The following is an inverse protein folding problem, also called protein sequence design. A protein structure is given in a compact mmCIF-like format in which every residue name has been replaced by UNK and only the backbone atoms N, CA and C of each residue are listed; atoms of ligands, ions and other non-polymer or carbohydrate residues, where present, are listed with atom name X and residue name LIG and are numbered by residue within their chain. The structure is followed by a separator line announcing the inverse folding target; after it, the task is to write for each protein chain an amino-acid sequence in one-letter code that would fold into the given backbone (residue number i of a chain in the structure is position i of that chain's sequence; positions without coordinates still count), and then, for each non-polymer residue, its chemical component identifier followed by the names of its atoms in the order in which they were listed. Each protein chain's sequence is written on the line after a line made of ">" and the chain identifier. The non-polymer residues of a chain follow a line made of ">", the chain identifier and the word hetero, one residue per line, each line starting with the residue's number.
data_IF_460866492834
#
_entry.id   IF_460866492834
#
_cell.length_a   1.000
_cell.length_b   1.000
_cell.length_c   1.000
_cell.angle_alpha   90.00
_cell.angle_beta   90.00
_cell.angle_gamma   90.00
#
_symmetry.space_group_name_H-M   'P 1'
#
loop_
_entity.id
_entity.type
_entity.pdbx_description
1 polymer ?
#
# COMPACT_ATOMS: atom_id res chain seq x y z
N UNK A 1 37.92 -67.03 -43.88
CA UNK A 1 37.81 -65.89 -43.12
C UNK A 1 36.55 -64.57 -42.89
N UNK A 2 35.95 -64.61 -43.53
CA UNK A 2 34.26 -63.56 -44.16
C UNK A 2 33.66 -64.24 -43.02
N UNK A 3 33.16 -64.92 -41.94
CA UNK A 3 32.16 -65.16 -41.60
C UNK A 3 32.29 -65.05 -39.91
N UNK A 4 33.51 -64.75 -39.23
CA UNK A 4 33.53 -64.28 -38.35
C UNK A 4 33.38 -62.75 -37.37
N UNK A 5 33.57 -61.87 -38.93
CA UNK A 5 33.43 -60.78 -38.93
C UNK A 5 32.32 -59.77 -38.53
N UNK A 6 31.30 -60.59 -39.61
CA UNK A 6 29.62 -60.34 -39.40
C UNK A 6 29.41 -60.48 -38.01
N UNK A 7 29.69 -61.58 -37.20
CA UNK A 7 28.91 -62.16 -35.69
C UNK A 7 29.46 -61.06 -34.87
N UNK A 8 30.91 -61.00 -34.77
CA UNK A 8 31.02 -59.63 -34.37
C UNK A 8 30.41 -58.20 -34.23
N UNK A 9 30.07 -57.73 -35.08
CA UNK A 9 29.55 -56.11 -35.45
C UNK A 9 28.32 -56.44 -35.24
N UNK A 10 27.63 -57.67 -35.76
CA UNK A 10 26.43 -57.63 -34.75
C UNK A 10 25.74 -57.47 -33.42
N UNK A 11 26.90 -58.59 -32.45
CA UNK A 11 26.74 -58.51 -31.05
C UNK A 11 27.06 -56.95 -30.58
N UNK A 12 27.95 -56.48 -31.25
CA UNK A 12 28.81 -54.83 -31.11
C UNK A 12 27.22 -54.20 -31.01
N UNK A 13 26.77 -54.16 -32.16
CA UNK A 13 25.12 -53.22 -32.49
C UNK A 13 24.69 -53.53 -31.28
N UNK A 14 23.84 -54.76 -30.89
CA UNK A 14 23.04 -55.24 -29.65
C UNK A 14 23.48 -54.40 -28.62
N UNK A 15 24.89 -54.85 -28.36
CA UNK A 15 24.95 -54.11 -26.79
C UNK A 15 25.20 -52.55 -26.90
N UNK A 16 25.46 -52.06 -28.06
CA UNK A 16 25.26 -50.35 -27.97
C UNK A 16 23.53 -50.10 -27.89
N UNK A 17 22.44 -51.24 -28.61
CA UNK A 17 21.45 -50.80 -28.56
C UNK A 17 20.99 -50.88 -27.39
N UNK A 18 21.41 -51.71 -26.31
CA UNK A 18 20.85 -52.11 -25.08
C UNK A 18 21.11 -51.20 -24.15
N UNK A 19 22.35 -50.71 -24.28
CA UNK A 19 22.83 -50.18 -23.16
C UNK A 19 22.76 -48.24 -23.42
N UNK A 20 22.06 -47.64 -24.86
CA UNK A 20 21.28 -47.00 -25.34
C UNK A 20 19.84 -46.72 -25.13
N UNK A 21 18.91 -48.20 -24.49
CA UNK A 21 18.25 -48.02 -24.01
C UNK A 21 18.13 -48.11 -22.34
N UNK A 22 18.84 -48.63 -21.82
CA UNK A 22 18.76 -48.56 -20.51
C UNK A 22 19.35 -47.05 -19.71
N UNK A 23 20.31 -46.61 -20.46
CA UNK A 23 20.80 -45.17 -20.04
C UNK A 23 19.49 -44.41 -20.44
N UNK A 24 18.29 -44.57 -21.20
CA UNK A 24 17.42 -43.46 -21.82
C UNK A 24 16.16 -44.27 -20.59
N UNK A 25 16.29 -45.31 -20.18
CA UNK A 25 14.67 -45.64 -19.18
C UNK A 25 15.32 -45.06 -17.91
N UNK A 26 16.75 -45.09 -17.51
CA UNK A 26 17.42 -44.05 -16.21
C UNK A 26 17.63 -42.79 -16.25
N UNK A 27 17.34 -42.27 -17.41
CA UNK A 27 16.84 -40.77 -17.32
C UNK A 27 15.75 -40.36 -17.71
N UNK A 28 15.22 -41.33 -17.68
CA UNK A 28 13.44 -41.04 -17.87
C UNK A 28 13.02 -41.28 -16.39
N UNK A 29 13.26 -42.49 -16.22
CA UNK A 29 13.32 -42.78 -14.22
C UNK A 29 13.93 -41.39 -13.56
N UNK A 30 14.69 -41.23 -14.12
CA UNK A 30 15.49 -39.85 -12.84
C UNK A 30 14.47 -38.56 -13.32
N UNK A 31 13.85 -38.56 -14.36
CA UNK A 31 13.04 -37.13 -14.80
C UNK A 31 11.75 -37.39 -14.19
N UNK A 32 11.23 -38.62 -13.82
CA UNK A 32 9.81 -38.76 -13.39
C UNK A 32 9.98 -38.81 -11.54
N UNK A 33 10.75 -39.38 -11.36
CA UNK A 33 10.98 -39.30 -9.86
C UNK A 33 11.25 -37.70 -9.23
N UNK A 34 12.13 -36.89 -9.85
CA UNK A 34 11.82 -35.62 -9.58
C UNK A 34 11.01 -34.87 -10.22
N UNK A 35 10.12 -35.03 -10.62
CA UNK A 35 8.60 -34.23 -11.16
C UNK A 35 7.97 -34.80 -10.34
N UNK A 36 8.18 -36.02 -9.42
CA UNK A 36 6.81 -36.45 -8.98
C UNK A 36 7.57 -35.88 -6.93
N UNK A 37 9.03 -35.93 -6.92
CA UNK A 37 9.20 -35.05 -5.72
C UNK A 37 9.17 -33.49 -5.63
N UNK A 38 8.81 -32.64 -6.55
CA UNK A 38 8.42 -31.35 -6.89
C UNK A 38 7.07 -31.08 -6.59
N UNK A 39 6.29 -32.07 -7.28
CA UNK A 39 4.86 -32.52 -7.24
C UNK A 39 4.66 -32.34 -5.26
N UNK A 40 5.34 -33.53 -4.92
CA UNK A 40 5.20 -33.72 -3.83
C UNK A 40 5.53 -32.00 -3.00
N UNK A 41 6.63 -31.70 -3.07
CA UNK A 41 6.90 -30.59 -3.05
C UNK A 41 6.06 -29.25 -2.51
N UNK A 42 5.62 -29.26 -3.81
CA UNK A 42 4.45 -28.41 -4.08
C UNK A 42 3.36 -28.56 -3.31
N UNK A 43 2.88 -29.68 -3.56
CA UNK A 43 1.61 -29.85 -2.41
C UNK A 43 1.68 -30.04 -1.14
N UNK A 44 2.94 -30.13 -0.36
CA UNK A 44 2.96 -29.87 1.16
C UNK A 44 3.45 -28.49 1.18
N UNK A 45 3.31 -28.00 0.57
CA UNK A 45 3.57 -26.52 0.53
C UNK A 45 2.41 -25.64 0.19
N UNK A 46 1.46 -25.80 0.23
CA UNK A 46 -0.22 -26.09 -0.46
C UNK A 46 -0.91 -25.98 0.85
N UNK A 47 -0.68 -27.38 1.44
CA UNK A 47 -1.56 -27.90 2.58
C UNK A 47 -0.99 -27.20 3.84
N UNK A 48 0.41 -26.98 3.77
CA UNK A 48 0.89 -25.62 4.87
C UNK A 48 0.22 -24.70 4.87
N UNK A 49 0.42 -23.87 3.26
CA UNK A 49 -0.71 -22.65 3.32
C UNK A 49 -1.94 -23.18 3.60
N UNK A 50 -2.92 -23.94 3.69
CA UNK A 50 -4.30 -24.08 3.59
C UNK A 50 -4.19 -24.32 5.18
N UNK A 51 -3.70 -25.06 5.87
CA UNK A 51 -3.20 -25.23 7.43
C UNK A 51 -2.91 -23.71 8.32
N UNK A 52 -1.78 -22.71 7.46
CA UNK A 52 -1.85 -21.35 8.09
C UNK A 52 -2.77 -20.55 8.39
N UNK A 53 -3.52 -20.41 7.52
CA UNK A 53 -4.43 -19.92 7.47
C UNK A 53 -5.68 -19.78 8.14
N UNK A 54 -5.88 -20.70 9.44
CA UNK A 54 -6.60 -20.48 10.41
C UNK A 54 -6.08 -20.01 11.95
N UNK A 55 -4.75 -20.12 11.75
CA UNK A 55 -4.15 -18.94 12.62
C UNK A 55 -3.86 -17.81 12.22
N UNK A 56 -3.96 -17.35 11.61
CA UNK A 56 -3.34 -15.82 10.90
C UNK A 56 -4.82 -15.27 11.22
N UNK A 57 -6.00 -15.95 11.05
CA UNK A 57 -7.52 -15.44 11.33
C UNK A 57 -7.78 -15.26 12.51
N UNK A 58 -6.73 -16.51 13.68
CA UNK A 58 -7.30 -16.48 14.94
C UNK A 58 -7.44 -15.10 15.65
N UNK A 59 -8.34 -15.10 16.37
CA UNK A 59 -8.67 -13.14 16.85
C UNK A 59 -9.20 -12.58 15.91
N UNK A 60 -9.20 -12.66 15.02
CA UNK A 60 -9.73 -11.72 13.78
C UNK A 60 -11.05 -11.44 13.99
N UNK A 61 -11.03 -10.22 13.95
CA UNK A 61 -12.68 -9.62 14.07
C UNK A 61 -12.85 -8.45 15.50
N UNK A 62 -12.09 -8.38 16.48
CA UNK A 62 -12.07 -7.61 17.27
C UNK A 62 -10.45 -7.53 17.82
N UNK A 63 -10.39 -5.71 18.16
CA UNK A 63 -8.77 -5.32 18.38
C UNK A 63 -8.38 -6.55 19.70
N UNK A 64 -9.16 -6.38 20.76
CA UNK A 64 -8.51 -7.48 21.95
C UNK A 64 -8.65 -8.51 20.82
N UNK A 65 -8.67 -9.41 20.30
CA UNK A 65 -8.58 -10.54 19.63
C UNK A 65 -7.51 -10.95 18.86
N UNK A 66 -7.13 -9.44 18.50
CA UNK A 66 -5.77 -8.85 17.30
C UNK A 66 -4.69 -8.49 17.90
N UNK A 67 -4.87 -8.27 19.50
CA UNK A 67 -3.97 -7.41 20.04
C UNK A 67 -2.52 -7.76 19.95
N UNK A 68 -2.08 -9.19 20.01
CA UNK A 68 -0.96 -9.57 19.80
C UNK A 68 -0.14 -10.03 18.59
N UNK A 69 -1.28 -10.06 17.84
CA UNK A 69 -0.75 -9.92 16.19
C UNK A 69 -0.46 -8.53 15.45
N UNK A 70 -1.12 -7.22 16.39
CA UNK A 70 -1.16 -6.50 16.05
C UNK A 70 0.27 -5.96 16.52
N UNK A 71 0.87 -6.21 17.77
CA UNK A 71 1.40 -5.36 18.43
C UNK A 71 2.80 -6.27 18.06
N UNK A 72 2.71 -7.46 17.45
CA UNK A 72 4.26 -8.12 16.78
C UNK A 72 4.48 -7.77 15.25
N UNK A 73 3.48 -7.52 14.70
CA UNK A 73 3.86 -6.35 13.49
C UNK A 73 4.05 -5.04 13.58
N UNK A 74 3.20 -4.31 14.59
CA UNK A 74 4.12 -3.33 14.75
C UNK A 74 6.01 -3.50 15.39
N UNK A 75 6.42 -4.51 15.82
CA UNK A 75 7.91 -4.71 16.09
C UNK A 75 8.45 -5.00 14.74
N UNK A 76 8.04 -5.65 14.22
CA UNK A 76 8.26 -6.19 12.76
C UNK A 76 8.99 -4.69 12.30
N UNK A 77 7.61 -3.28 11.69
CA UNK A 77 7.75 -2.20 11.23
C UNK A 77 9.03 -1.72 12.18
N UNK A 78 9.42 -1.56 13.41
CA UNK A 78 9.68 -0.80 14.23
C UNK A 78 11.30 -1.21 13.70
N UNK A 79 11.74 -2.52 13.60
CA UNK A 79 12.94 -3.20 12.82
C UNK A 79 13.13 -2.87 11.90
N UNK A 80 12.24 -2.26 11.06
CA UNK A 80 12.73 -1.87 9.36
C UNK A 80 12.82 -0.07 9.10
N UNK A 81 11.46 0.37 9.62
CA UNK A 81 11.51 1.63 9.81
C UNK A 81 11.86 2.70 11.29
N UNK A 82 12.15 2.26 12.01
CA UNK A 82 13.00 3.11 12.79
C UNK A 82 14.29 2.77 12.60
N UNK A 83 14.80 3.46 11.94
CA UNK A 83 16.34 2.98 11.85
C UNK A 83 16.61 4.34 11.34
N UNK A 84 18.02 4.26 10.27
CA UNK A 84 18.39 5.30 9.84
C UNK A 84 18.14 5.54 8.32
N UNK A 85 17.61 6.66 7.63
CA UNK A 85 17.11 6.85 6.19
C UNK A 85 17.75 6.26 5.68
N UNK A 86 18.99 5.66 5.20
CA UNK A 86 19.68 4.98 4.57
C UNK A 86 19.11 3.52 4.93
N UNK A 87 19.48 3.45 5.87
CA UNK A 87 18.49 1.29 5.90
C UNK A 87 17.26 1.30 5.75
N UNK A 88 16.18 2.20 5.94
CA UNK A 88 14.94 2.50 5.14
C UNK A 88 14.83 2.55 3.37
N UNK A 89 15.58 3.39 2.90
CA UNK A 89 16.05 3.06 1.73
C UNK A 89 16.22 1.76 1.25
N UNK A 90 17.20 1.23 1.89
CA UNK A 90 17.66 0.17 1.41
C UNK A 90 16.47 -1.51 1.73
N UNK A 91 15.17 -1.43 2.31
CA UNK A 91 14.42 -1.74 2.79
C UNK A 91 13.45 -1.60 1.90
N UNK A 92 13.42 -0.78 0.60
CA UNK A 92 12.43 -0.61 -0.89
C UNK A 92 13.09 -1.63 -1.66
N UNK A 93 12.10 -1.93 -2.78
CA UNK A 93 12.48 -2.94 -3.48
C UNK A 93 13.69 -2.25 -4.77
N UNK A 94 14.92 -3.24 -4.91
CA UNK A 94 15.64 -2.81 -5.28
C UNK A 94 15.98 -2.87 -6.87
N UNK A 95 14.79 -3.08 -7.44
CA UNK A 95 14.56 -3.43 -8.82
C UNK A 95 13.80 -2.24 -9.45
N UNK A 96 13.55 -1.07 -8.57
CA UNK A 96 12.93 0.01 -8.73
C UNK A 96 13.48 1.23 -9.20
N UNK A 97 13.17 2.09 -9.78
CA UNK A 97 13.76 3.66 -10.11
C UNK A 97 14.20 4.04 -8.89
N UNK A 98 14.90 4.69 -8.41
CA UNK A 98 15.57 5.59 -6.66
C UNK A 98 14.33 6.55 -6.70
N UNK A 99 13.44 7.29 -7.65
CA UNK A 99 12.63 7.61 -7.43
C UNK A 99 11.71 7.36 -6.80
N UNK A 100 11.07 6.01 -7.13
CA UNK A 100 9.98 5.54 -6.55
C UNK A 100 10.33 4.99 -4.86
N UNK A 101 11.68 4.46 -5.20
CA UNK A 101 12.30 3.83 -3.80
C UNK A 101 12.15 4.76 -2.55
N UNK A 102 12.23 6.27 -2.61
CA UNK A 102 12.19 7.50 -1.96
C UNK A 102 10.63 7.71 -1.55
N UNK A 103 9.83 7.61 -2.91
CA UNK A 103 8.47 7.75 -2.27
C UNK A 103 7.59 6.60 -1.92
N UNK A 104 8.21 5.49 -1.74
CA UNK A 104 7.60 4.10 -0.92
C UNK A 104 7.98 4.05 0.11
N UNK A 105 9.67 4.60 0.56
CA UNK A 105 10.35 5.07 1.86
C UNK A 105 9.32 5.63 2.75
N UNK A 106 8.83 7.20 1.76
CA UNK A 106 8.07 8.16 2.93
C UNK A 106 6.63 7.15 3.01
N UNK A 107 6.28 6.62 2.28
CA UNK A 107 4.94 6.26 2.22
C UNK A 107 4.78 5.43 3.10
N UNK A 108 5.50 4.48 3.48
CA UNK A 108 6.03 3.32 4.51
C UNK A 108 5.81 4.11 5.60
N UNK A 109 7.15 4.86 6.00
CA UNK A 109 7.07 5.45 7.51
C UNK A 109 5.87 6.62 7.56
N UNK A 110 5.23 7.05 7.10
CA UNK A 110 3.54 7.59 6.84
C UNK A 110 2.86 6.89 7.31
N UNK A 111 2.41 5.98 6.46
CA UNK A 111 1.60 4.98 6.85
C UNK A 111 1.52 3.79 8.37
N UNK A 112 2.77 3.64 8.55
CA UNK A 112 3.27 3.48 9.93
C UNK A 112 3.16 4.14 11.05
N UNK A 113 3.26 5.78 11.29
CA UNK A 113 3.09 6.89 12.10
C UNK A 113 1.46 6.76 12.24
N UNK A 114 0.61 6.62 10.75
CA UNK A 114 -0.64 6.38 11.37
C UNK A 114 -1.00 5.24 11.97
N UNK A 115 -0.47 3.93 11.84
CA UNK A 115 -0.52 3.00 12.69
C UNK A 115 -0.40 2.72 14.16
N UNK A 116 0.64 3.31 14.36
CA UNK A 116 1.33 3.63 15.37
C UNK A 116 0.23 4.65 16.31
N UNK A 117 -0.28 5.93 15.18
CA UNK A 117 -1.40 6.50 16.11
C UNK A 117 -2.38 5.70 16.49
N UNK A 118 -3.61 5.15 15.69
CA UNK A 118 -4.32 4.19 16.09
C UNK A 118 -4.35 3.06 16.79
N UNK A 119 -2.97 2.38 16.78
CA UNK A 119 -3.01 1.58 17.83
C UNK A 119 -2.93 2.81 19.70
N UNK A 120 -1.91 3.51 19.24
CA UNK A 120 -2.28 4.25 20.70
C UNK A 120 -3.94 4.53 21.11
N UNK A 121 -4.58 4.79 20.43
CA UNK A 121 -5.90 5.09 20.35
C UNK A 121 -6.83 3.88 20.50
N UNK A 122 -6.16 2.94 20.10
CA UNK A 122 -7.08 1.22 20.55
C UNK A 122 -6.55 0.54 22.27
N UNK A 123 -5.16 0.90 22.47
CA UNK A 123 -4.25 0.88 23.67
C UNK A 123 -3.91 2.00 24.17
N UNK A 124 -4.07 2.32 24.62
CA UNK A 124 -3.51 3.76 25.17
C UNK A 124 -2.24 3.60 26.02
N UNK A 125 -2.03 2.27 26.87
CA UNK A 125 -0.57 2.22 27.51
C UNK A 125 0.85 2.22 26.29
N UNK A 126 0.42 2.03 24.99
CA UNK A 126 1.32 2.30 23.75
C UNK A 126 1.09 3.62 23.57
N UNK A 127 1.01 4.59 23.92
CA UNK A 127 0.36 6.13 23.53
C UNK A 127 2.21 6.69 23.55
N UNK A 128 2.73 6.56 24.35
CA UNK A 128 4.15 7.46 24.90
C UNK A 128 4.73 6.84 23.87
N UNK A 129 4.81 5.30 23.91
CA UNK A 129 6.33 5.00 23.12
C UNK A 129 6.08 4.63 21.54
N UNK A 130 4.42 4.67 21.39
CA UNK A 130 4.28 5.54 20.05
C UNK A 130 4.78 6.83 19.04
N UNK A 131 4.40 7.73 20.49
CA UNK A 131 4.89 9.38 20.05
C UNK A 131 6.28 9.11 19.97
N UNK A 132 7.48 8.09 20.45
CA UNK A 132 8.46 8.42 20.60
C UNK A 132 9.29 7.60 19.31
N UNK A 133 8.33 6.80 18.62
CA UNK A 133 8.38 6.36 17.31
C UNK A 133 7.82 7.37 16.17
N UNK A 134 7.11 7.56 16.17
CA UNK A 134 6.44 8.70 15.39
C UNK A 134 7.51 10.14 14.90
N UNK A 135 7.67 10.52 16.30
CA UNK A 135 9.26 11.63 16.47
C UNK A 135 10.02 11.16 15.16
N UNK A 136 10.58 10.14 15.39
CA UNK A 136 11.66 9.54 14.82
C UNK A 136 11.42 8.89 13.08
N UNK A 137 10.50 8.26 12.86
CA UNK A 137 9.79 8.52 11.62
C UNK A 137 9.80 9.99 10.93
N UNK A 138 9.32 11.09 11.54
CA UNK A 138 8.99 12.03 11.05
C UNK A 138 10.92 13.20 10.24
N UNK A 139 11.48 12.63 11.67
CA UNK A 139 13.12 13.22 11.75
C UNK A 139 13.61 12.13 10.17
N UNK A 140 13.03 11.04 10.26
CA UNK A 140 13.54 10.29 8.87
C UNK A 140 13.29 10.77 7.25
N UNK A 141 12.29 11.44 7.35
CA UNK A 141 11.40 11.49 6.34
C UNK A 141 11.83 12.98 5.86
N UNK A 142 12.22 13.61 7.02
CA UNK A 142 13.01 15.16 6.89
C UNK A 142 14.39 14.80 6.24
N UNK A 143 14.96 13.81 6.19
CA UNK A 143 16.07 13.76 5.72
C UNK A 143 16.72 14.24 4.48
N UNK A 144 17.34 14.42 3.90
CA UNK A 144 17.86 14.68 2.28
C UNK A 144 17.66 13.11 1.47
N UNK A 145 18.20 12.26 1.85
CA UNK A 145 18.06 11.12 1.07
C UNK A 145 16.51 10.70 1.21
N UNK A 146 15.74 11.14 1.65
CA UNK A 146 14.09 10.60 1.31
C UNK A 146 13.37 11.65 0.58
N UNK A 147 14.02 12.49 0.60
CA UNK A 147 12.78 13.76 -0.24
C UNK A 147 13.66 13.84 -1.32
N UNK A 148 15.12 13.28 -1.35
CA UNK A 148 15.71 13.42 -2.87
C UNK A 148 14.85 13.08 -4.09
N UNK A 149 13.78 12.20 -4.02
CA UNK A 149 12.81 11.58 -4.84
C UNK A 149 11.92 12.93 -5.57
N UNK A 150 11.22 13.70 -4.48
CA UNK A 150 10.58 15.01 -4.63
C UNK A 150 11.27 15.85 -5.34
N UNK A 151 12.69 16.07 -4.82
CA UNK A 151 13.80 17.22 -5.57
C UNK A 151 14.03 17.37 -6.62
N UNK A 152 13.88 15.98 -7.15
CA UNK A 152 14.39 15.45 -8.29
C UNK A 152 13.16 15.58 -9.78
N UNK A 153 11.94 15.47 -9.19
CA UNK A 153 11.09 15.59 -9.82
C UNK A 153 10.96 16.90 -9.96
N UNK A 154 10.99 18.32 -8.86
CA UNK A 154 10.88 19.59 -9.60
C UNK A 154 12.44 19.95 -9.35
N UNK A 155 13.35 19.73 -10.69
CA UNK A 155 14.24 20.09 -11.33
C UNK A 155 15.45 20.30 -10.26
N UNK A 156 15.06 19.87 -8.64
CA UNK A 156 16.51 20.34 -7.73
C UNK A 156 15.72 21.29 -6.84
N UNK A 157 14.75 21.49 -7.11
CA UNK A 157 14.47 22.29 -5.72
C UNK A 157 13.80 21.55 -4.99
N UNK A 158 14.21 21.74 -3.77
CA UNK A 158 13.99 21.44 -2.11
C UNK A 158 12.98 21.70 -1.49
N UNK A 159 11.41 20.72 -1.05
CA UNK A 159 10.26 21.19 -0.77
C UNK A 159 10.33 22.16 0.29
N UNK A 160 11.02 21.96 1.12
CA UNK A 160 11.28 22.70 2.37
C UNK A 160 11.75 23.80 2.34
N UNK A 161 13.15 24.20 1.42
CA UNK A 161 13.71 24.98 0.96
C UNK A 161 12.69 26.12 0.70
N UNK A 162 11.80 26.05 -0.15
CA UNK A 162 11.03 26.43 -0.93
C UNK A 162 9.37 26.65 -0.74
N UNK A 163 9.34 26.54 0.59
CA UNK A 163 7.83 26.84 1.25
C UNK A 163 7.17 28.11 0.65
N UNK A 164 8.11 29.57 0.39
CA UNK A 164 7.91 30.43 -0.10
C UNK A 164 6.85 30.49 -1.63
N UNK A 165 8.05 29.65 -2.57
CA UNK A 165 7.63 29.74 -3.98
C UNK A 165 6.30 28.69 -4.04
N UNK A 166 6.10 28.82 -5.39
CA UNK A 166 4.61 27.97 -6.05
C UNK A 166 4.56 26.93 -6.70
N UNK A 167 5.96 26.10 -6.87
CA UNK A 167 6.01 24.97 -6.91
C UNK A 167 5.26 24.20 -5.98
N UNK A 168 4.25 22.53 -6.70
CA UNK A 168 3.49 22.21 -5.74
C UNK A 168 4.06 21.69 -4.97
N UNK A 169 5.12 20.29 -4.75
CA UNK A 169 5.36 19.58 -3.81
C UNK A 169 4.51 19.03 -2.94
N UNK A 170 3.47 18.53 -3.42
CA UNK A 170 1.74 18.11 -2.81
C UNK A 170 2.08 17.33 -2.23
N UNK A 171 2.90 15.92 -2.98
CA UNK A 171 2.81 14.61 -2.95
C UNK A 171 3.59 14.52 -0.98
N UNK A 172 5.25 15.52 -1.22
CA UNK A 172 6.43 15.19 0.05
C UNK A 172 4.95 16.36 1.10
N UNK A 173 4.91 17.40 0.78
CA UNK A 173 4.53 18.24 1.70
C UNK A 173 3.27 17.87 2.56
N UNK A 174 2.10 17.30 1.75
CA UNK A 174 0.98 16.43 2.50
C UNK A 174 1.35 15.17 3.40
N UNK A 175 1.90 14.48 2.68
CA UNK A 175 2.24 13.70 3.70
C UNK A 175 3.13 14.27 4.92
N UNK A 176 4.16 14.50 5.07
CA UNK A 176 4.88 14.87 6.39
C UNK A 176 4.20 15.98 6.74
N UNK A 177 3.16 16.89 6.52
CA UNK A 177 2.07 17.64 7.28
C UNK A 177 1.05 16.83 7.93
N UNK A 178 0.51 15.63 7.66
CA UNK A 178 -0.05 14.51 8.34
C UNK A 178 0.86 13.85 8.96
N UNK A 179 2.14 13.63 8.64
CA UNK A 179 2.67 12.72 10.02
C UNK A 179 2.82 13.77 11.61
N UNK A 180 3.03 14.93 11.32
CA UNK A 180 3.57 15.93 12.11
C UNK A 180 1.85 16.38 13.15
N UNK A 181 0.78 16.44 11.97
CA UNK A 181 -0.78 16.02 12.61
C UNK A 181 -0.88 14.74 13.66
N UNK A 182 -0.64 13.28 13.34
CA UNK A 182 -0.20 12.41 14.08
C UNK A 182 0.62 12.40 15.66
N UNK A 183 1.29 13.24 15.45
CA UNK A 183 2.40 13.55 16.53
C UNK A 183 2.00 13.99 17.46
N UNK A 184 1.37 15.25 16.80
CA UNK A 184 -0.25 16.04 17.69
C UNK A 184 -0.86 15.60 18.58
N UNK A 185 -1.05 14.57 17.74
CA UNK A 185 -2.84 13.91 18.55
C UNK A 185 -1.89 12.50 19.22
N UNK A 186 -0.53 12.22 19.42
CA UNK A 186 -0.22 11.67 20.38
C UNK A 186 0.20 12.31 21.66
N UNK A 187 -0.46 13.92 21.32
CA UNK A 187 0.09 14.53 22.91
C UNK A 187 1.91 14.96 22.48
N UNK A 188 2.51 15.06 21.22
CA UNK A 188 3.47 15.44 20.82
C UNK A 188 3.50 17.12 21.62
N UNK A 189 5.04 17.45 21.66
CA UNK A 189 5.41 18.95 22.37
C UNK A 189 4.88 19.82 21.00
N UNK A 190 6.21 21.09 20.95
CA UNK A 190 5.69 22.37 19.99
C UNK A 190 7.10 21.96 18.76
N UNK A 191 7.76 20.90 19.29
CA UNK A 191 8.94 20.80 18.08
C UNK A 191 8.82 20.87 17.04
N UNK A 192 8.13 20.74 16.30
CA UNK A 192 6.97 20.95 14.95
C UNK A 192 6.72 21.69 14.42
N UNK A 193 5.80 22.33 15.50
CA UNK A 193 4.71 23.58 15.47
C UNK A 193 5.01 24.38 14.25
N UNK A 194 5.91 25.37 14.41
CA UNK A 194 6.73 26.08 13.10
C UNK A 194 6.43 25.49 12.11
N UNK A 195 7.05 24.47 11.66
CA UNK A 195 7.17 23.49 10.69
C UNK A 195 5.98 23.06 9.89
N UNK A 196 4.95 22.60 10.69
CA UNK A 196 4.02 22.26 10.43
C UNK A 196 2.84 23.61 10.01
N UNK A 197 2.94 24.52 10.74
CA UNK A 197 2.17 25.49 10.22
C UNK A 197 2.24 26.13 8.93
N UNK A 198 3.78 26.25 8.49
CA UNK A 198 4.21 26.57 7.67
C UNK A 198 3.92 25.72 6.23
N UNK A 199 3.96 24.80 6.75
CA UNK A 199 3.68 23.69 5.43
C UNK A 199 2.03 24.12 5.00
N UNK A 200 1.55 23.55 6.20
CA UNK A 200 -0.15 23.96 6.17
C UNK A 200 -0.45 25.13 5.48
N UNK A 201 -0.03 26.30 6.13
CA UNK A 201 -0.44 27.69 5.01
C UNK A 201 0.33 27.47 3.42
N UNK A 202 1.61 26.89 3.26
CA UNK A 202 1.81 26.65 2.06
C UNK A 202 0.81 25.69 1.18
N UNK A 203 0.72 24.58 1.87
CA UNK A 203 -0.29 23.99 1.08
C UNK A 203 -1.89 24.65 0.90
N UNK A 204 -1.99 25.19 1.77
CA UNK A 204 -3.80 26.22 1.33
C UNK A 204 -3.34 27.08 0.59
N UNK A 205 -2.56 28.26 0.75
CA UNK A 205 -1.99 29.44 -0.05
C UNK A 205 -2.11 28.50 -1.75
N UNK A 206 -1.00 27.79 -2.18
CA UNK A 206 -1.03 26.83 -3.33
C UNK A 206 -2.47 26.22 -3.85
N UNK A 207 -2.96 25.94 -3.11
CA UNK A 207 -4.61 26.00 -3.98
C UNK A 207 -5.50 26.98 -3.73
N UNK A 208 -5.31 27.35 -2.89
CA UNK A 208 -5.99 28.82 -3.06
C UNK A 208 -5.85 30.12 -4.61
N UNK A 209 -4.38 29.60 -4.71
CA UNK A 209 -3.75 30.21 -5.80
C UNK A 209 -4.15 29.39 -7.34
N UNK A 210 -4.39 27.88 -6.98
CA UNK A 210 -5.06 27.40 -8.51
C UNK A 210 -6.55 27.58 -8.60
N UNK A 211 -7.09 27.93 -9.39
CA UNK A 211 -8.47 28.30 -10.02
C UNK A 211 -9.40 26.61 -9.40
N UNK A 212 -8.54 25.82 -9.73
CA UNK A 212 -9.17 24.06 -9.48
C UNK A 212 -9.70 24.01 -8.12
N UNK A 213 -8.20 24.65 -7.36
CA UNK A 213 -8.13 24.10 -5.54
C UNK A 213 -7.08 22.92 -5.87
N UNK A 214 -7.08 22.51 -6.55
CA UNK A 214 -5.88 21.11 -7.11
C UNK A 214 -4.45 21.56 -7.64
N UNK A 215 -3.41 20.86 -7.34
CA UNK A 215 -2.22 20.92 -7.44
C UNK A 215 -1.62 19.45 -8.31
N UNK A 216 -0.45 19.75 -9.36
CA UNK A 216 -0.07 18.78 -9.49
C UNK A 216 1.00 18.10 -8.58
N UNK A 217 0.89 16.31 -8.60
CA UNK A 217 1.64 15.54 -8.02
C UNK A 217 2.69 16.11 -8.32
N UNK A 218 3.22 15.91 -9.74
CA UNK A 218 4.74 16.25 -10.54
C UNK A 218 4.78 16.97 -11.59
N UNK A 219 5.71 18.29 -12.21
CA UNK A 219 5.29 19.10 -13.30
C UNK A 219 4.69 17.64 -14.52
N UNK A 220 3.54 18.87 -14.99
CA UNK A 220 3.49 18.37 -16.64
C UNK A 220 2.59 17.06 -16.52
N UNK A 221 2.09 16.62 -15.26
CA UNK A 221 1.40 15.29 -14.94
C UNK A 221 -0.36 15.73 -14.82
N UNK A 222 -0.86 14.74 -14.84
CA UNK A 222 -2.33 14.86 -14.49
C UNK A 222 -2.33 14.86 -12.74
N UNK A 223 -3.35 15.47 -12.57
CA UNK A 223 -3.66 15.79 -10.91
C UNK A 223 -4.00 14.18 -10.86
N UNK A 224 -3.12 13.76 -9.68
CA UNK A 224 -3.68 12.40 -9.04
C UNK A 224 -4.98 12.80 -7.54
N UNK A 225 -6.00 12.53 -7.70
CA UNK A 225 -6.97 12.91 -6.87
C UNK A 225 -6.81 12.13 -5.36
N UNK A 226 -6.23 10.72 -5.44
CA UNK A 226 -5.45 10.60 -4.05
C UNK A 226 -4.85 11.02 -3.31
N UNK A 227 -3.67 11.72 -4.00
CA UNK A 227 -2.67 12.80 -3.55
C UNK A 227 -2.98 14.05 -3.06
N UNK A 228 -4.13 14.61 -3.72
CA UNK A 228 -5.37 15.74 -3.00
C UNK A 228 -5.41 15.70 -1.94
N UNK A 229 -6.27 14.04 -1.92
CA UNK A 229 -6.96 14.03 -0.60
C UNK A 229 -5.79 13.63 0.51
N UNK A 230 -4.63 13.93 -0.31
CA UNK A 230 -3.92 13.26 1.20
C UNK A 230 -3.14 14.61 2.19
N UNK A 231 -3.49 15.84 1.22
CA UNK A 231 -3.44 17.21 1.41
C UNK A 231 -4.49 18.16 2.32
N UNK A 232 -5.89 17.26 1.53
CA UNK A 232 -6.97 17.92 2.04
C UNK A 232 -6.78 17.13 3.36
N UNK A 233 -6.98 16.10 3.47
CA UNK A 233 -6.53 15.17 4.90
C UNK A 233 -5.54 15.53 5.66
N UNK A 234 -4.79 16.45 5.69
CA UNK A 234 -3.79 17.25 6.44
C UNK A 234 -4.22 18.46 6.54
N UNK A 235 -4.99 19.28 5.58
CA UNK A 235 -5.14 20.37 6.08
C UNK A 235 -6.46 21.11 6.63
N UNK A 236 -7.23 19.68 7.03
CA UNK A 236 -8.22 19.09 7.84
C UNK A 236 -7.92 19.05 9.77
N UNK A 237 -7.02 18.07 9.38
CA UNK A 237 -6.28 17.64 10.62
C UNK A 237 -6.27 18.69 11.39
N UNK A 238 -4.87 19.78 10.43
CA UNK A 238 -4.49 21.06 10.85
C UNK A 238 -5.15 21.45 11.74
N UNK A 239 -6.57 22.02 10.19
CA UNK A 239 -7.94 22.75 11.12
C UNK A 239 -8.25 22.86 12.49
N UNK A 240 -8.45 20.94 12.89
CA UNK A 240 -9.37 20.27 14.08
C UNK A 240 -8.00 21.08 15.34
N UNK A 241 -6.89 21.04 15.34
CA UNK A 241 -5.89 21.65 15.90
C UNK A 241 -5.43 23.24 16.37
N UNK A 242 -5.76 23.79 15.41
CA UNK A 242 -5.38 24.64 15.06
C UNK A 242 -6.72 25.99 15.25
N UNK A 243 -7.94 26.02 15.60
CA UNK A 243 -9.03 26.34 15.62
C UNK A 243 -10.04 27.20 14.21
N UNK A 244 -9.79 26.02 13.17
CA UNK A 244 -10.43 26.39 11.99
C UNK A 244 -9.32 26.53 10.86
N UNK A 245 -8.32 26.95 10.77
CA UNK A 245 -7.33 27.73 9.49
C UNK A 245 -7.19 26.72 8.86
N UNK A 246 -7.44 27.01 7.79
CA UNK A 246 -7.61 26.59 6.24
C UNK A 246 -9.01 25.52 6.24
N UNK A 247 -9.87 25.34 6.91
CA UNK A 247 -11.13 24.91 6.85
C UNK A 247 -11.78 25.45 5.85
N UNK A 248 -11.97 26.63 5.28
CA UNK A 248 -12.71 26.96 3.92
C UNK A 248 -12.02 26.08 2.89
N UNK A 249 -10.87 26.03 2.72
CA UNK A 249 -9.97 25.56 1.68
C UNK A 249 -10.90 24.00 1.19
N UNK A 250 -10.82 23.15 2.89
CA UNK A 250 -10.75 21.84 2.98
C UNK A 250 -12.80 21.74 2.45
N UNK A 251 -13.43 22.61 2.97
CA UNK A 251 -14.79 22.66 2.48
C UNK A 251 -14.81 22.79 1.13
N UNK A 252 -14.47 23.64 0.41
CA UNK A 252 -14.75 23.47 -0.87
C UNK A 252 -14.22 23.04 -1.52
N UNK A 253 -13.07 21.77 -1.54
CA UNK A 253 -12.17 20.94 -1.77
C UNK A 253 -13.51 20.15 -2.52
N UNK A 254 -14.12 19.77 -0.90
CA UNK A 254 -14.87 18.35 -0.93
C UNK A 254 -16.33 18.75 -1.91
N UNK A 255 -16.77 20.50 -1.76
CA UNK A 255 -17.72 20.17 -2.06
C UNK A 255 -17.57 20.14 -3.71
N UNK A 256 -16.41 20.72 -4.22
CA UNK A 256 -15.88 20.42 -6.11
C UNK A 256 -15.83 18.46 -6.00
N UNK A 257 -15.48 17.92 -4.92
CA UNK A 257 -15.02 16.39 -5.19
C UNK A 257 -16.93 16.03 -5.15
N UNK A 258 -17.88 15.85 -4.83
CA UNK A 258 -19.16 15.83 -4.52
C UNK A 258 -19.85 15.77 -6.12
N UNK A 259 -19.59 17.44 -6.31
CA UNK A 259 -20.12 17.99 -7.60
C UNK A 259 -19.65 17.47 -9.01
N UNK A 260 -18.25 18.17 -8.85
CA UNK A 260 -17.91 18.51 -10.47
C UNK A 260 -16.56 16.96 -10.44
N UNK A 261 -16.14 15.81 -10.04
CA UNK A 261 -15.12 14.93 -10.14
C UNK A 261 -16.18 13.67 -9.89
N UNK A 262 -17.09 13.51 -9.80
CA UNK A 262 -17.82 11.59 -10.01
C UNK A 262 -17.36 11.29 -11.30
N UNK A 263 -16.91 10.09 -11.30
CA UNK A 263 -17.25 9.25 -12.35
C UNK A 263 -19.18 9.06 -12.99
N UNK A 264 -19.54 9.23 -13.84
CA UNK A 264 -20.70 8.81 -13.95
C UNK A 264 -21.44 7.82 -14.01
N UNK A 265 -20.43 6.84 -14.45
CA UNK A 265 -20.80 5.71 -14.16
C UNK A 265 -21.12 4.93 -12.98
N UNK A 266 -20.41 5.28 -12.48
CA UNK A 266 -19.87 4.29 -11.02
C UNK A 266 -20.73 5.29 -9.91
N UNK A 267 -20.49 6.74 -10.20
CA UNK A 267 -20.52 7.92 -9.17
C UNK A 267 -18.91 7.73 -7.89
N UNK A 268 -18.27 7.00 -8.15
CA UNK A 268 -16.91 7.05 -7.65
C UNK A 268 -16.12 8.38 -7.81
N UNK A 269 -15.28 8.43 -6.84
CA UNK A 269 -14.71 9.70 -7.02
C UNK A 269 -13.41 9.14 -7.93
N UNK A 270 -13.33 10.19 -9.30
CA UNK A 270 -12.69 9.91 -10.29
C UNK A 270 -10.74 9.74 -9.80
N UNK A 271 -9.84 9.27 -10.36
CA UNK A 271 -8.82 8.67 -10.28
C UNK A 271 -7.84 9.96 -10.72
N UNK A 272 -7.84 10.27 -11.44
CA UNK A 272 -7.38 12.00 -12.50
C UNK A 272 -7.95 12.61 -12.68
N UNK A 273 -7.09 13.67 -12.95
CA UNK A 273 -8.20 15.06 -13.58
C UNK A 273 -7.17 15.74 -14.45
N UNK A 274 -7.18 16.47 -15.53
CA UNK A 274 -6.30 17.07 -16.27
C UNK A 274 -4.89 17.55 -15.34
N UNK A 275 -4.33 17.81 -16.62
CA UNK A 275 -3.01 19.02 -15.68
C UNK A 275 -4.07 20.54 -15.22
N UNK A 276 -4.93 20.78 -15.42
CA UNK A 276 -5.70 22.14 -14.79
C UNK A 276 -6.36 21.87 -13.64
N UNK A 277 -6.94 20.23 -13.59
CA UNK A 277 -7.73 19.82 -12.01
C UNK A 277 -8.86 19.72 -12.34
N UNK A 278 -9.55 20.58 -13.75
CA UNK A 278 -10.79 20.87 -14.01
C UNK A 278 -11.91 19.93 -14.52
N UNK A 279 -11.07 18.85 -14.99
CA UNK A 279 -12.03 17.91 -15.41
C UNK A 279 -11.66 16.38 -15.90
N UNK A 280 -12.09 15.45 -15.66
CA UNK A 280 -11.55 14.18 -15.92
C UNK A 280 -11.31 14.16 -16.87
N UNK A 281 -10.37 13.28 -17.32
CA UNK A 281 -9.39 12.88 -18.72
C UNK A 281 -10.47 11.76 -19.27
N UNK A 282 -10.74 12.04 -20.72
CA UNK A 282 -11.39 10.78 -21.17
C UNK A 282 -10.75 9.69 -21.46
N UNK A 283 -11.45 8.56 -21.34
CA UNK A 283 -11.07 7.32 -21.33
C UNK A 283 -9.99 6.67 -20.66
N UNK A 284 -9.86 7.90 -19.42
CA UNK A 284 -9.02 7.20 -18.18
C UNK A 284 -10.00 6.53 -16.96
N UNK A 285 -9.74 5.14 -17.14
CA UNK A 285 -10.77 4.29 -16.09
C UNK A 285 -10.42 5.01 -14.52
N UNK A 286 -11.74 4.64 -14.03
CA UNK A 286 -11.60 4.80 -12.20
C UNK A 286 -10.79 3.44 -11.80
N UNK A 287 -10.24 3.32 -11.19
CA UNK A 287 -8.98 2.34 -10.44
C UNK A 287 -9.32 1.87 -9.49
N UNK A 288 -9.35 0.54 -9.34
CA UNK A 288 -10.02 0.35 -7.61
C UNK A 288 -9.11 0.40 -6.53
N UNK A 289 -7.99 0.35 -6.88
CA UNK A 289 -7.09 1.00 -5.90
C UNK A 289 -6.64 2.51 -5.54
N UNK A 290 -7.12 2.86 -5.99
CA UNK A 290 -7.36 5.04 -5.92
C UNK A 290 -8.58 4.99 -4.85
N UNK A 291 -9.81 4.53 -5.86
CA UNK A 291 -10.83 4.31 -5.11
C UNK A 291 -11.15 4.05 -3.41
N UNK A 292 -10.16 2.87 -3.30
CA UNK A 292 -10.15 2.51 -1.93
C UNK A 292 -9.72 3.42 -1.00
N UNK A 293 -8.40 3.91 -1.75
CA UNK A 293 -7.29 5.05 -1.31
C UNK A 293 -8.34 5.93 -0.91
N UNK A 294 -9.17 6.93 -1.73
CA UNK A 294 -10.04 7.74 -2.26
C UNK A 294 -11.00 8.04 -0.77
N UNK A 295 -11.44 6.30 -0.36
CA UNK A 295 -12.16 6.23 0.30
C UNK A 295 -11.83 6.14 1.69
N UNK A 296 -10.70 5.70 1.76
CA UNK A 296 -10.06 5.86 3.02
C UNK A 296 -9.42 7.22 3.69
N UNK A 297 -9.49 7.52 2.84
CA UNK A 297 -9.25 9.25 3.38
C UNK A 297 -9.80 10.12 3.37
N UNK A 298 -11.07 10.08 2.44
CA UNK A 298 -12.68 10.83 2.60
C UNK A 298 -13.06 10.22 4.31
N UNK A 299 -12.95 9.11 4.73
CA UNK A 299 -13.47 8.56 5.83
C UNK A 299 -13.09 9.56 7.23
N UNK A 300 -11.96 10.25 6.83
CA UNK A 300 -10.91 11.26 8.15
C UNK A 300 -11.55 12.49 8.12
N UNK A 301 -12.21 13.02 7.17
CA UNK A 301 -12.89 14.27 7.07
C UNK A 301 -14.31 14.74 6.40
N UNK A 302 -15.00 13.78 5.54
CA UNK A 302 -16.48 13.07 5.37
C UNK A 302 -16.95 11.81 5.71
N UNK A 303 -17.28 11.60 6.61
CA UNK A 303 -17.56 9.93 6.67
C UNK A 303 -19.27 9.65 6.14
N UNK A 304 -19.79 10.80 5.60
CA UNK A 304 -21.28 10.50 5.30
C UNK A 304 -20.88 10.49 3.87
N UNK A 305 -20.00 11.26 3.24
CA UNK A 305 -19.95 11.12 1.34
C UNK A 305 -18.57 9.91 2.10
N UNK A 306 -17.67 9.35 2.03
CA UNK A 306 -16.71 8.40 2.20
C UNK A 306 -17.58 7.17 2.65
N UNK A 307 -18.81 7.03 3.29
CA UNK A 307 -19.80 5.77 2.99
C UNK A 307 -20.33 5.61 1.87
N UNK A 308 -21.03 6.63 1.50
CA UNK A 308 -21.17 6.70 -0.03
C UNK A 308 -20.67 5.93 -1.22
N UNK A 309 -18.84 6.10 -0.72
CA UNK A 309 -18.42 5.75 -2.03
C UNK A 309 -17.68 4.66 -1.69
N UNK A 310 -18.13 4.21 -0.34
CA UNK A 310 -17.53 2.38 -0.08
C UNK A 310 -18.25 1.86 -0.35
N UNK A 311 -19.93 2.29 -0.49
CA UNK A 311 -20.83 1.44 -0.70
C UNK A 311 -20.97 0.54 -2.35
N UNK A 312 -20.61 2.37 -3.00
CA UNK A 312 -19.98 2.43 -4.42
C UNK A 312 -19.17 1.48 -5.30
N UNK A 313 -18.18 1.78 -4.20
CA UNK A 313 -16.67 0.59 -4.14
C UNK A 313 -17.10 -0.68 -4.17
N UNK A 314 -17.48 -1.34 -2.78
CA UNK A 314 -18.42 -2.40 -3.12
C UNK A 314 -19.14 -2.76 -4.46
N UNK A 315 -19.97 -2.38 -4.63
CA UNK A 315 -20.75 -2.35 -5.75
C UNK A 315 -20.34 -2.53 -7.31
N UNK A 316 -19.24 -2.10 -6.98
CA UNK A 316 -18.60 -2.08 -8.63
C UNK A 316 -17.27 -3.27 -9.06
N UNK A 317 -16.51 -3.19 -7.57
CA UNK A 317 -15.36 -3.19 -7.52
C UNK A 317 -14.87 -4.45 -6.49
N UNK A 318 -15.66 -4.62 -5.35
CA UNK A 318 -15.53 -5.63 -4.57
C UNK A 318 -16.42 -7.29 -5.35
N UNK A 319 -15.06 -8.21 -4.96
CA UNK A 319 -15.62 -9.20 -5.52
C UNK A 319 -15.22 -10.36 -4.28
N UNK A 320 -16.22 -11.02 -3.87
CA UNK A 320 -16.43 -12.21 -2.52
C UNK A 320 -15.93 -13.35 -3.12
N UNK A 321 -16.20 -14.23 -3.98
CA UNK A 321 -15.14 -15.47 -4.81
C UNK A 321 -14.54 -15.62 -6.20
N UNK A 322 -14.33 -16.24 -6.40
CA UNK A 322 -13.30 -17.67 -5.86
C UNK A 322 -12.51 -17.22 -4.34
N UNK A 323 -11.93 -15.99 -4.40
CA UNK A 323 -11.56 -15.17 -3.49
C UNK A 323 -11.72 -13.60 -3.63
N UNK A 324 -11.90 -13.13 -2.58
CA UNK A 324 -12.25 -11.79 -1.90
C UNK A 324 -11.34 -11.10 -1.84
N UNK A 325 -11.44 -10.00 -2.93
CA UNK A 325 -10.48 -8.73 -2.82
C UNK A 325 -11.33 -7.29 -4.04
N UNK A 326 -10.48 -6.29 -3.62
CA UNK A 326 -10.67 -5.22 -4.77
C UNK A 326 -10.07 -5.51 -6.56
N UNK A 327 -11.02 -5.20 -7.12
CA UNK A 327 -10.93 -5.53 -8.46
C UNK A 327 -10.08 -3.83 -8.81
N UNK A 328 -8.95 -4.01 -9.92
CA UNK A 328 -8.28 -2.73 -10.26
C UNK A 328 -9.08 -2.31 -11.04
N UNK A 329 -9.88 -3.36 -11.85
CA UNK A 329 -10.91 -2.64 -13.34
C UNK A 329 -12.19 -3.25 -12.71
N UNK A 330 -13.55 -2.19 -13.18
CA UNK A 330 -14.87 -2.59 -12.82
C UNK A 330 -15.65 -3.29 -14.55
N UNK A 331 -14.64 -2.54 -15.61
CA UNK A 331 -15.46 -2.67 -17.54
C UNK A 331 -14.59 -3.58 -17.80
N UNK A 332 -13.12 -3.82 -17.29
CA UNK A 332 -12.39 -4.53 -18.47
C UNK A 332 -12.04 -5.75 -17.68
N UNK A 333 -11.47 -7.30 -17.79
CA UNK A 333 -10.61 -8.08 -17.32
C UNK A 333 -8.95 -8.06 -17.44
N UNK A 334 -8.46 -7.99 -16.11
CA UNK A 334 -7.21 -7.76 -16.10
C UNK A 334 -6.94 -8.69 -15.36
N UNK A 335 -6.41 -10.11 -16.27
CA UNK A 335 -5.81 -11.52 -15.32
C UNK A 335 -4.57 -11.61 -14.83
N UNK A 336 -3.67 -10.72 -15.63
CA UNK A 336 -2.24 -10.34 -15.17
C UNK A 336 -1.66 -9.22 -15.54
N UNK A 337 -1.68 -7.98 -14.63
CA UNK A 337 -0.92 -7.25 -15.07
C UNK A 337 0.29 -6.12 -13.68
N UNK A 338 0.91 -5.08 -14.10
CA UNK A 338 1.46 -4.72 -13.10
C UNK A 338 1.59 -2.96 -12.86
N UNK A 339 1.16 -2.47 -11.74
CA UNK A 339 1.21 -1.17 -11.83
C UNK A 339 1.32 -0.49 -10.56
N UNK A 340 2.13 0.72 -10.53
CA UNK A 340 3.14 0.94 -9.69
C UNK A 340 2.38 1.45 -7.80
N UNK A 341 0.58 1.33 -8.05
CA UNK A 341 -0.27 1.98 -7.26
C UNK A 341 -1.03 0.66 -6.63
N UNK A 342 -1.21 -0.33 -7.83
CA UNK A 342 -2.30 -1.58 -7.25
C UNK A 342 -1.56 -2.26 -6.98
N UNK A 343 0.21 -2.26 -7.55
CA UNK A 343 0.67 -4.04 -7.12
C UNK A 343 0.53 -4.72 -8.06
N UNK A 344 1.03 -5.71 -7.89
CA UNK A 344 0.72 -7.16 -9.25
C UNK A 344 -0.52 -7.09 -8.60
N UNK A 345 -1.25 -6.93 -10.30
CA UNK A 345 -2.83 -7.50 -10.37
C UNK A 345 -3.23 -8.72 -10.85
N UNK A 346 -3.57 -9.81 -10.21
CA UNK A 346 -3.30 -10.88 -10.28
C UNK A 346 -5.22 -11.36 -10.26
N UNK A 347 -5.56 -12.15 -11.36
CA UNK A 347 -7.07 -11.96 -11.73
C UNK A 347 -7.89 -10.87 -11.21
N UNK A 348 -7.43 -9.91 -12.22
CA UNK A 348 -7.99 -8.74 -11.78
C UNK A 348 -8.20 -7.86 -10.20
N UNK A 349 -7.05 -8.95 -9.64
CA UNK A 349 -7.46 -8.31 -8.07
C UNK A 349 -5.99 -7.40 -7.62
N UNK A 350 -6.14 -6.20 -7.05
CA UNK A 350 -5.60 -5.29 -6.60
C UNK A 350 -5.60 -5.31 -5.05
N UNK A 351 -3.64 -5.97 -4.77
CA UNK A 351 -3.19 -5.92 -3.74
C UNK A 351 -3.42 -5.06 -2.37
N UNK A 352 -3.31 -3.48 -3.32
CA UNK A 352 -3.10 -1.94 -2.24
C UNK A 352 -4.73 -1.76 -2.30
N UNK A 353 -5.48 -1.83 -3.51
CA UNK A 353 -6.82 -1.83 -3.26
C UNK A 353 -7.61 -2.66 -2.36
N UNK A 354 -7.15 -3.80 -1.75
CA UNK A 354 -7.77 -4.80 -1.30
C UNK A 354 -7.40 -4.22 0.27
N UNK A 355 -6.21 -4.09 0.50
CA UNK A 355 -5.42 -3.70 1.85
C UNK A 355 -5.96 -2.17 2.41
N UNK A 356 -6.56 -1.44 1.02
CA UNK A 356 -7.11 0.09 1.57
C UNK A 356 -8.52 -0.15 2.11
N UNK A 357 -8.88 -1.28 1.40
CA UNK A 357 -10.47 -1.62 1.28
C UNK A 357 -10.84 -2.10 2.88
N UNK A 358 -9.63 -2.95 3.46
CA UNK A 358 -9.62 -3.12 4.98
C UNK A 358 -10.12 -2.20 5.67
N UNK A 359 -9.12 -0.91 5.35
CA UNK A 359 -9.49 0.06 6.20
C UNK A 359 -10.52 0.74 6.46
N UNK A 360 -11.55 0.84 5.25
CA UNK A 360 -12.81 1.23 5.00
C UNK A 360 -13.58 0.49 5.74
N UNK A 361 -13.35 -1.16 5.28
CA UNK A 361 -14.59 -1.87 5.93
C UNK A 361 -14.45 -1.74 7.45
N UNK A 362 -12.91 -1.51 8.18
CA UNK A 362 -13.04 -1.16 9.36
C UNK A 362 -13.63 -0.28 10.46
N UNK A 363 -13.46 0.80 9.32
CA UNK A 363 -13.95 2.24 9.85
C UNK A 363 -15.46 2.11 9.82
N UNK A 364 -16.02 1.53 8.72
CA UNK A 364 -17.66 1.47 8.99
C UNK A 364 -18.30 0.28 9.59
N UNK A 365 -17.22 -0.86 10.04
CA UNK A 365 -17.95 -1.55 10.75
C UNK A 365 -18.43 -2.79 10.30
N UNK A 366 -18.30 -2.97 8.64
CA UNK A 366 -18.41 -3.83 7.97
C UNK A 366 -17.45 -4.95 8.40
N UNK A 367 -17.97 -5.43 9.02
CA UNK A 367 -16.90 -7.39 10.08
C UNK A 367 -16.81 -8.06 9.24
N UNK A 368 -17.81 -8.73 8.06
CA UNK A 368 -17.83 -9.66 6.94
C UNK A 368 -16.60 -9.13 5.54
N UNK A 369 -17.16 -8.47 5.15
CA UNK A 369 -15.75 -7.97 4.45
C UNK A 369 -14.67 -7.34 4.66
N UNK A 370 -14.58 -7.14 5.94
CA UNK A 370 -12.83 -7.07 7.06
C UNK A 370 -12.37 -8.52 6.94
N UNK A 371 -13.25 -9.42 7.60
CA UNK A 371 -12.82 -10.46 7.55
C UNK A 371 -11.78 -11.13 6.68
N UNK A 372 -13.11 -10.88 5.20
CA UNK A 372 -12.60 -11.97 3.97
C UNK A 372 -11.51 -11.08 3.50
N UNK A 373 -11.55 -10.05 3.20
CA UNK A 373 -10.29 -9.39 2.96
C UNK A 373 -8.97 -9.52 3.58
N UNK A 374 -9.03 -9.82 5.42
CA UNK A 374 -7.67 -9.96 6.03
C UNK A 374 -7.40 -11.54 5.66
N UNK A 375 -8.69 -12.55 5.39
CA UNK A 375 -8.15 -13.87 5.08
C UNK A 375 -7.94 -13.79 3.65
N UNK A 376 -7.73 -13.26 2.46
CA UNK A 376 -7.16 -12.74 1.50
C UNK A 376 -5.19 -12.68 2.00
N UNK A 377 -5.59 -11.36 2.65
CA UNK A 377 -4.01 -11.44 2.97
C UNK A 377 -3.53 -12.21 3.36
N UNK A 378 -3.86 -13.19 4.13
CA UNK A 378 -3.37 -14.30 4.74
C UNK A 378 -2.70 -15.35 3.47
N UNK A 379 -3.90 -15.39 2.93
CA UNK A 379 -3.56 -16.60 1.61
C UNK A 379 -2.31 -15.62 0.76
N UNK A 380 -2.39 -14.44 0.95
CA UNK A 380 -1.52 -14.53 -0.24
C UNK A 380 -0.11 -13.87 0.31
N UNK A 381 -0.03 -13.35 1.16
CA UNK A 381 1.03 -12.85 1.92
C UNK A 381 1.73 -13.74 2.85
N UNK A 382 1.02 -14.98 3.44
CA UNK A 382 1.64 -16.13 4.60
C UNK A 382 2.18 -15.10 6.07
N UNK A 383 1.27 -15.17 6.68
CA UNK A 383 2.41 -14.58 7.68
C UNK A 383 3.51 -15.86 8.67
N UNK A 384 4.48 -14.84 8.39
CA UNK A 384 5.73 -15.54 9.57
C UNK A 384 5.32 -14.73 11.25
N UNK A 385 5.81 -16.26 12.02
CA UNK A 385 5.24 -15.94 12.93
C UNK A 385 7.11 -16.09 14.09
N UNK A 386 7.22 -15.14 14.32
CA UNK A 386 8.36 -14.99 15.06
C UNK A 386 8.37 -14.98 16.80
N UNK A 387 8.95 -15.00 17.96
CA UNK A 387 9.23 -14.72 18.81
C UNK A 387 8.19 -13.07 18.84
N UNK A 388 9.03 -12.43 18.61
CA UNK A 388 8.81 -11.07 18.94
C UNK A 388 8.28 -9.96 17.78
N UNK A 389 7.79 -10.84 16.78
CA UNK A 389 7.51 -10.15 15.40
C UNK A 389 6.49 -10.96 14.96
N UNK A 390 5.67 -10.56 13.67
CA UNK A 390 4.93 -11.28 12.87
C UNK A 390 5.09 -10.06 11.47
N UNK A 391 5.09 -10.56 10.46
CA UNK A 391 4.73 -10.10 9.29
C UNK A 391 4.24 -11.02 8.19
N UNK A 392 4.09 -10.67 7.52
CA UNK A 392 3.66 -11.45 5.79
C UNK A 392 4.98 -11.43 4.95
N UNK A 393 4.97 -13.01 4.50
CA UNK A 393 6.50 -12.99 4.09
C UNK A 393 6.71 -11.95 2.56
N UNK A 394 5.66 -11.58 2.43
CA UNK A 394 5.83 -10.13 0.64
C UNK A 394 6.19 -9.48 1.53
N UNK A 395 6.16 -8.82 2.52
CA UNK A 395 6.98 -7.71 3.25
C UNK A 395 8.54 -7.71 3.21
N UNK A 396 8.74 -8.86 3.06
CA UNK A 396 10.51 -9.23 2.45
C UNK A 396 10.57 -8.21 0.84
N UNK A 397 9.70 -8.03 0.07
CA UNK A 397 9.47 -7.60 -1.10
C UNK A 397 9.33 -6.47 -1.35
N UNK A 398 7.95 -5.82 0.08
CA UNK A 398 7.03 -4.53 -0.42
C UNK A 398 6.56 -4.14 1.03
N UNK A 399 7.91 -3.68 1.86
CA UNK A 399 7.57 -3.29 3.37
C UNK A 399 6.48 -2.28 3.56
N UNK A 400 6.44 -1.47 2.23
CA UNK A 400 4.92 -0.94 1.95
C UNK A 400 3.73 -1.19 2.19
N UNK A 401 3.45 -2.64 1.91
CA UNK A 401 2.05 -3.46 2.03
C UNK A 401 2.08 -3.89 3.77
N UNK A 402 2.95 -4.37 4.43
CA UNK A 402 2.98 -4.33 5.65
C UNK A 402 2.24 -3.19 6.35
N UNK A 403 2.59 -1.77 6.22
CA UNK A 403 2.75 -1.15 7.03
C UNK A 403 1.34 -0.13 6.86
N UNK A 404 0.70 -0.32 5.66
CA UNK A 404 -0.38 -0.10 4.70
C UNK A 404 -1.54 -0.94 5.55
N UNK A 405 -1.24 -2.16 5.83
CA UNK A 405 -1.95 -3.32 6.11
C UNK A 405 -2.76 -3.04 7.74
N UNK A 406 -1.15 -2.61 8.64
CA UNK A 406 -1.21 -2.86 9.63
C UNK A 406 -2.23 -1.51 10.03
N UNK A 407 -1.81 -0.28 9.24
CA UNK A 407 -2.75 1.07 9.45
C UNK A 407 -4.38 1.04 9.35
N UNK A 408 -4.46 -0.29 8.05
CA UNK A 408 -6.04 0.00 7.67
C UNK A 408 -6.64 -1.31 8.78
N UNK A 409 -5.62 -2.07 9.27
CA UNK A 409 -6.47 -3.33 10.11
C UNK A 409 -6.81 -2.76 11.56
N UNK A 410 -6.27 -1.28 11.85
CA UNK A 410 -6.05 0.09 12.96
C UNK A 410 -7.10 0.94 12.31
N UNK A 411 -7.63 1.00 11.54
CA UNK A 411 -7.98 2.03 11.12
C UNK A 411 -9.33 2.37 11.94
N UNK A 412 -8.92 3.38 13.08
CA UNK A 412 -10.28 3.29 14.00
C UNK A 412 -10.53 5.33 13.90
N UNK A 413 -11.87 5.88 14.48
CA UNK A 413 -12.14 7.52 13.52
C UNK A 413 -11.12 8.05 15.00
N UNK A 414 -10.62 9.30 13.94
CA UNK A 414 -10.24 10.33 14.81
C UNK A 414 -11.37 11.05 16.04
N UNK A 415 -10.82 11.36 16.87
CA UNK A 415 -11.71 12.14 18.00
C UNK A 415 -11.70 13.53 17.78
#
# INVERSE_FOLDING_TARGET
>A
MKKETSSRKCRLKIIKKTRSNDSNELITSIRQHKKASLAILVLALLLGKIASVPFGMYGVGTFEGERNDILRRRNYLIGKLVTTPQKVMEEMPGGMDEQFQGEWAMYSCSMFAVALTNIARIYPEQKEVSLGYVDKLIEIVMSSEIREYDRKRWWGEDALASLEGNHSHVSYLSILAGMMGEYKELGGGNKYDELYSRICYTLNRRMLDAETLNLPTYPDEPIYVPDMLVAVVALSHYAKLNHGSCQDTVNRWIEKAKTDWLDAKTGLLVSFLDNTGAQQIDGMPVKGAYSALNCYYLSLIDRSFAKGQYERLKQYFYQSSPISGLKEYHDRNCPIGMDADAGPIIANLSPSGTAFMVGSATCFGDADVRRSLIKTAEIAGSTFYGFTENHYLLANFALVGEAVMLAMRTNVEWI
#
